data_IF_791752045865
#
_entry.id   IF_791752045865
#
_cell.length_a   1.000
_cell.length_b   1.000
_cell.length_c   1.000
_cell.angle_alpha   90.00
_cell.angle_beta   90.00
_cell.angle_gamma   90.00
#
_symmetry.space_group_name_H-M   'P 1'
#
loop_
_entity.id
_entity.type
_entity.pdbx_description
1 polymer ?
#
# COMPACT_ATOMS: atom_id res chain seq x y z
N UNK A 1 -26.59 6.65 -4.22
CA UNK A 1 -25.06 6.85 -4.13
C UNK A 1 -24.13 6.35 -3.75
N UNK A 2 -23.04 5.49 -5.20
CA UNK A 2 -22.07 4.35 -4.39
C UNK A 2 -21.19 5.05 -3.66
N UNK A 3 -20.79 4.68 -2.88
CA UNK A 3 -19.72 4.77 -1.97
C UNK A 3 -18.26 4.77 -2.76
N UNK A 4 -17.35 5.59 -2.77
CA UNK A 4 -16.52 5.35 -3.10
C UNK A 4 -15.54 3.93 -2.24
N UNK A 5 -14.71 2.95 -2.65
CA UNK A 5 -13.84 2.09 -2.20
C UNK A 5 -13.06 2.62 -1.11
N UNK A 6 -13.27 1.67 -0.47
CA UNK A 6 -12.00 2.53 0.83
C UNK A 6 -10.79 2.44 0.35
N UNK A 7 -9.76 3.59 0.72
CA UNK A 7 -8.67 3.69 0.14
C UNK A 7 -8.04 4.36 1.80
N UNK A 8 -6.50 3.29 2.18
CA UNK A 8 -5.70 4.28 2.96
C UNK A 8 -4.53 4.71 2.66
N UNK A 9 -4.03 5.95 3.10
CA UNK A 9 -2.87 6.66 3.11
C UNK A 9 -2.54 6.39 4.45
N UNK A 10 -1.26 5.90 4.61
CA UNK A 10 -0.41 5.90 6.21
C UNK A 10 -1.43 5.29 7.04
N UNK A 11 -2.42 4.33 6.57
CA UNK A 11 -3.33 4.17 7.27
C UNK A 11 -4.69 4.42 8.31
N UNK A 12 -4.66 5.66 7.57
CA UNK A 12 -6.39 6.36 7.25
C UNK A 12 -6.76 7.12 6.14
N UNK A 13 -7.97 7.16 5.93
CA UNK A 13 -8.45 7.83 4.79
C UNK A 13 -8.00 9.04 4.44
N UNK A 14 -7.62 9.23 3.03
CA UNK A 14 -6.91 9.94 2.32
C UNK A 14 -7.73 11.67 2.69
N UNK A 15 -6.78 12.86 3.00
CA UNK A 15 -7.77 14.18 2.73
C UNK A 15 -6.96 15.53 1.67
N UNK A 16 -7.67 16.45 1.39
CA UNK A 16 -7.00 16.91 0.40
C UNK A 16 -5.78 17.49 0.88
N UNK A 17 -5.33 17.53 2.07
CA UNK A 17 -3.86 18.37 2.35
C UNK A 17 -2.79 17.04 1.94
N UNK A 18 -3.55 16.15 1.51
CA UNK A 18 -2.25 14.77 1.36
C UNK A 18 -1.83 15.01 -0.12
N UNK A 19 -2.53 15.75 -1.23
CA UNK A 19 -1.69 16.26 -2.32
C UNK A 19 -0.95 16.57 -2.60
N UNK A 20 -0.32 17.93 -1.61
CA UNK A 20 0.93 18.86 -1.61
C UNK A 20 2.55 17.61 -1.25
N UNK A 21 2.04 16.73 -0.38
CA UNK A 21 3.23 15.73 -0.23
C UNK A 21 3.33 14.86 -2.17
N UNK A 22 1.77 14.17 -2.22
CA UNK A 22 2.18 13.44 -3.52
C UNK A 22 2.64 14.06 -4.85
N UNK A 23 2.59 15.45 -4.91
CA UNK A 23 3.20 16.19 -6.11
C UNK A 23 4.00 16.75 -5.87
N UNK A 24 4.96 17.07 -5.00
CA UNK A 24 6.03 16.64 -4.63
C UNK A 24 6.87 15.30 -4.40
N UNK A 25 5.82 14.02 -4.49
CA UNK A 25 6.54 12.85 -4.33
C UNK A 25 7.42 12.23 -5.67
N UNK A 26 8.68 11.46 -5.23
CA UNK A 26 9.63 11.02 -6.23
C UNK A 26 8.50 9.90 -6.60
N UNK A 27 7.80 9.42 -6.00
CA UNK A 27 6.69 8.26 -6.88
C UNK A 27 6.07 8.62 -7.81
N UNK A 28 5.46 10.30 -7.98
CA UNK A 28 4.77 10.73 -9.15
C UNK A 28 5.60 11.57 -10.04
N UNK A 29 6.61 12.15 -10.04
CA UNK A 29 7.40 12.50 -10.86
C UNK A 29 8.38 11.21 -11.20
N UNK A 30 8.78 10.19 -10.80
CA UNK A 30 9.89 9.19 -11.62
C UNK A 30 9.25 8.12 -11.28
N UNK A 31 7.89 7.53 -11.05
CA UNK A 31 7.54 6.19 -10.90
C UNK A 31 8.16 5.74 -9.61
N UNK A 32 9.21 6.12 -8.97
CA UNK A 32 9.66 5.40 -7.79
C UNK A 32 9.01 5.11 -6.80
N UNK A 33 8.82 3.15 -6.55
CA UNK A 33 8.03 3.02 -5.53
C UNK A 33 7.70 1.49 -5.86
N UNK A 34 6.88 0.54 -5.61
CA UNK A 34 6.38 -0.70 -5.40
C UNK A 34 4.66 -0.82 -5.16
N UNK A 35 4.03 -1.59 -6.10
CA UNK A 35 2.80 -2.35 -5.72
C UNK A 35 2.46 -3.51 -5.96
N UNK A 36 1.42 -4.07 -5.48
CA UNK A 36 1.05 -4.92 -5.98
C UNK A 36 -0.50 -5.22 -6.06
N UNK A 37 -1.42 -5.90 -6.68
CA UNK A 37 -2.59 -6.71 -6.72
C UNK A 37 -2.64 -7.94 -6.32
N UNK A 38 -4.19 -7.82 -5.39
CA UNK A 38 -4.08 -8.89 -4.64
C UNK A 38 -5.49 -9.48 -5.42
N UNK A 39 -6.46 -10.50 -5.39
CA UNK A 39 -7.66 -11.05 -5.38
C UNK A 39 -7.94 -11.16 -4.26
N UNK A 40 -9.53 -10.79 -4.01
CA UNK A 40 -10.25 -10.85 -2.86
C UNK A 40 -11.18 -11.79 -3.02
N UNK A 41 -11.60 -12.73 -2.29
CA UNK A 41 -12.70 -13.89 -2.17
C UNK A 41 -12.96 -13.99 -1.12
N UNK A 42 -14.37 -13.97 -0.93
CA UNK A 42 -15.32 -14.06 -0.18
C UNK A 42 -14.71 -13.28 1.38
N UNK A 43 -14.35 -12.14 1.61
CA UNK A 43 -13.78 -11.07 2.55
C UNK A 43 -12.03 -11.33 2.55
N UNK A 44 -11.96 -12.38 2.04
CA UNK A 44 -10.03 -12.56 1.86
C UNK A 44 -9.45 -12.69 1.04
N UNK A 45 -8.04 -12.17 1.38
CA UNK A 45 -7.15 -11.74 0.82
C UNK A 45 -6.27 -13.03 0.21
N UNK A 46 -6.09 -13.51 -1.20
CA UNK A 46 -5.78 -14.81 -1.78
C UNK A 46 -4.22 -14.58 -1.65
N UNK A 47 -3.55 -15.15 -1.12
CA UNK A 47 -1.89 -15.58 -1.48
C UNK A 47 -1.02 -14.06 -0.70
N UNK A 48 -1.88 -13.82 0.50
CA UNK A 48 -1.20 -12.24 1.04
C UNK A 48 0.28 -12.20 1.57
N UNK A 49 0.75 -13.71 2.30
CA UNK A 49 2.22 -13.31 2.71
C UNK A 49 3.06 -13.42 0.92
N UNK A 50 2.42 -13.65 0.00
CA UNK A 50 3.03 -13.51 -0.94
C UNK A 50 3.11 -12.11 -1.90
N UNK A 51 2.55 -11.42 -1.49
CA UNK A 51 2.20 -10.07 -2.21
C UNK A 51 2.57 -9.05 -0.98
N UNK A 52 3.17 -9.30 0.13
CA UNK A 52 4.14 -8.74 1.08
C UNK A 52 5.18 -8.91 0.59
N UNK A 53 5.81 -10.39 0.64
CA UNK A 53 6.74 -10.57 -0.08
C UNK A 53 7.31 -9.90 -0.94
N UNK A 54 6.68 -10.29 -1.97
CA UNK A 54 6.94 -8.94 -3.34
C UNK A 54 7.39 -7.81 -2.99
N UNK A 55 6.03 -6.74 -2.48
CA UNK A 55 6.26 -5.33 -2.14
C UNK A 55 7.87 -5.07 -1.17
N UNK A 56 7.94 -6.01 -0.28
CA UNK A 56 9.68 -6.27 0.47
C UNK A 56 11.28 -6.08 -0.30
N UNK A 57 10.51 -7.24 -1.13
CA UNK A 57 11.67 -7.55 -2.13
C UNK A 57 11.61 -6.50 -2.98
N UNK A 58 10.64 -6.11 -3.35
CA UNK A 58 10.73 -4.75 -4.69
C UNK A 58 11.69 -3.29 -3.96
N UNK A 59 10.88 -3.33 -2.55
CA UNK A 59 11.59 -1.96 -1.91
C UNK A 59 13.49 -2.37 -0.92
N UNK A 60 13.59 -3.33 -1.53
CA UNK A 60 14.94 -3.88 -1.13
C UNK A 60 15.81 -3.66 -2.25
N UNK A 61 14.69 -3.56 -3.68
CA UNK A 61 15.74 -3.52 -4.88
C UNK A 61 15.75 -2.01 -4.99
N UNK A 62 15.08 -1.14 -4.35
CA UNK A 62 15.47 0.22 -4.33
C UNK A 62 15.92 0.56 -3.41
N UNK A 63 17.01 -0.36 -3.08
CA UNK A 63 17.38 0.13 -1.46
C UNK A 63 16.82 1.48 -0.76
N UNK A 64 15.38 0.87 -0.22
CA UNK A 64 14.53 1.44 0.87
C UNK A 64 14.60 0.39 2.23
N UNK A 65 15.26 0.89 3.32
CA UNK A 65 15.09 0.37 4.65
C UNK A 65 14.49 -0.60 4.64
N UNK A 66 14.22 -1.75 5.29
CA UNK A 66 13.60 -3.11 5.43
C UNK A 66 12.64 -2.67 6.82
N UNK A 67 12.75 -1.00 6.98
CA UNK A 67 12.04 -1.03 8.44
C UNK A 67 11.32 0.51 8.44
N UNK A 68 11.21 0.71 6.90
CA UNK A 68 10.26 1.82 6.42
C UNK A 68 9.30 1.80 6.27
N UNK A 69 8.31 0.09 6.24
CA UNK A 69 7.45 0.12 6.39
C UNK A 69 6.90 -1.06 8.01
N UNK A 70 6.11 -0.50 8.64
CA UNK A 70 5.19 -1.49 9.40
C UNK A 70 4.52 -2.88 8.54
N UNK A 71 4.95 -3.44 8.06
CA UNK A 71 4.87 -4.97 7.83
C UNK A 71 3.59 -5.50 8.29
N UNK A 72 3.62 -5.63 9.71
CA UNK A 72 2.47 -6.32 10.41
C UNK A 72 1.29 -5.02 10.55
N UNK A 73 1.29 -4.04 10.79
CA UNK A 73 -0.02 -3.50 10.47
C UNK A 73 -0.41 -2.80 9.28
N UNK A 74 0.55 -3.20 7.98
CA UNK A 74 -0.13 -3.29 6.38
C UNK A 74 -0.66 -4.70 6.51
N UNK A 75 -0.18 -5.42 7.04
CA UNK A 75 -0.93 -7.22 6.54
C UNK A 75 -2.49 -6.95 7.59
N UNK A 76 -2.34 -6.13 8.69
CA UNK A 76 -3.80 -5.96 9.47
C UNK A 76 -4.41 -5.39 8.46
N UNK A 77 -4.44 -4.10 7.99
CA UNK A 77 -5.16 -3.46 7.57
C UNK A 77 -6.17 -3.99 6.05
N UNK A 78 -4.71 -4.67 5.37
CA UNK A 78 -5.31 -5.26 4.23
C UNK A 78 -6.22 -6.44 4.24
N UNK A 79 -6.01 -6.84 5.93
CA UNK A 79 -7.02 -8.40 6.15
C UNK A 79 -8.89 -7.33 6.81
N UNK A 80 -8.69 -6.13 7.25
CA UNK A 80 -9.81 -5.54 7.90
C UNK A 80 -9.90 -5.14 6.34
N UNK A 81 -9.66 -4.31 5.67
CA UNK A 81 -10.14 -4.17 4.44
C UNK A 81 -10.85 -5.01 3.36
N UNK A 82 -10.01 -6.36 3.58
CA UNK A 82 -11.03 -7.71 2.72
C UNK A 82 -12.23 -7.91 2.98
#
# INVERSE_FOLDING_TARGET
>A
MTSLPPMLLNGRNPAASDLDWLLASRALAFGEGVFTTLRVTEGQAIFLEDHLLRLQSGLAALLYPSEAVDWLLLEKEIKTLS
#
